data_IF_878234458501
#
_entry.id   IF_878234458501
#
_cell.length_a   1.000
_cell.length_b   1.000
_cell.length_c   1.000
_cell.angle_alpha   90.00
_cell.angle_beta   90.00
_cell.angle_gamma   90.00
#
_symmetry.space_group_name_H-M   'P 1'
#
loop_
_entity.id
_entity.type
_entity.pdbx_description
1 polymer ?
#
# COMPACT_ATOMS: atom_id res chain seq x y z
N UNK A 1 -41.76 -11.04 -19.17
CA UNK A 1 -41.65 -9.27 -19.65
C UNK A 1 -39.32 -9.94 -19.74
N UNK A 2 -38.83 -9.62 -20.56
CA UNK A 2 -37.41 -10.14 -20.33
C UNK A 2 -36.85 -9.47 -19.32
N UNK A 3 -36.32 -9.58 -17.92
CA UNK A 3 -35.42 -8.81 -17.15
C UNK A 3 -34.38 -8.10 -18.00
N UNK A 4 -34.12 -7.32 -17.72
CA UNK A 4 -32.81 -6.73 -18.16
C UNK A 4 -31.79 -6.95 -17.22
N UNK A 5 -31.48 -8.08 -17.39
CA UNK A 5 -29.86 -9.01 -16.81
C UNK A 5 -28.93 -8.35 -17.05
N UNK A 6 -28.35 -7.86 -18.38
CA UNK A 6 -27.44 -7.30 -18.86
C UNK A 6 -26.03 -6.39 -18.26
N UNK A 7 -26.98 -5.18 -17.79
CA UNK A 7 -26.19 -4.40 -16.99
C UNK A 7 -26.35 -4.84 -15.75
N UNK A 8 -26.67 -5.62 -15.07
CA UNK A 8 -27.24 -6.18 -13.39
C UNK A 8 -25.75 -7.10 -13.67
N UNK A 9 -25.57 -7.99 -14.72
CA UNK A 9 -24.49 -8.94 -14.81
C UNK A 9 -23.40 -8.43 -14.82
N UNK A 10 -23.09 -7.01 -15.92
CA UNK A 10 -21.78 -6.49 -15.29
C UNK A 10 -21.37 -6.18 -14.69
N UNK A 11 -22.38 -5.23 -13.46
CA UNK A 11 -22.05 -4.86 -12.09
C UNK A 11 -21.50 -5.69 -11.76
N UNK A 12 -22.41 -6.75 -11.44
CA UNK A 12 -22.20 -8.06 -10.32
C UNK A 12 -21.13 -8.71 -10.65
N UNK A 13 -20.16 -9.00 -12.11
CA UNK A 13 -18.80 -9.11 -12.04
C UNK A 13 -17.83 -8.77 -11.64
N UNK A 14 -18.21 -7.40 -12.03
CA UNK A 14 -16.71 -6.15 -11.51
C UNK A 14 -16.86 -6.50 -9.90
N UNK A 15 -17.60 -6.00 -8.80
CA UNK A 15 -17.87 -6.14 -7.90
C UNK A 15 -17.43 -7.29 -7.30
N UNK A 16 -18.12 -8.71 -7.96
CA UNK A 16 -17.64 -9.68 -7.72
C UNK A 16 -16.21 -10.24 -7.46
N UNK A 17 -15.81 -10.11 -8.88
CA UNK A 17 -14.38 -9.83 -9.03
C UNK A 17 -13.29 -8.60 -7.76
N UNK A 18 -13.45 -7.93 -7.63
CA UNK A 18 -12.98 -6.58 -6.72
C UNK A 18 -13.25 -7.47 -5.92
N UNK A 19 -14.46 -8.14 -4.73
CA UNK A 19 -14.76 -9.04 -3.86
C UNK A 19 -13.94 -10.08 -3.36
N UNK A 20 -14.06 -11.22 -4.48
CA UNK A 20 -12.94 -12.04 -4.51
C UNK A 20 -11.28 -11.69 -4.38
N UNK A 21 -10.97 -10.57 -5.03
CA UNK A 21 -9.29 -9.52 -5.35
C UNK A 21 -9.52 -9.64 -3.67
N UNK A 22 -9.85 -8.97 -2.59
CA UNK A 22 -9.93 -8.77 -1.68
C UNK A 22 -10.08 -9.54 -0.70
N UNK A 23 -11.09 -10.85 -0.94
CA UNK A 23 -10.83 -12.16 0.28
C UNK A 23 -9.72 -12.51 0.30
N UNK A 24 -9.31 -12.92 -1.37
CA UNK A 24 -7.92 -13.94 -1.65
C UNK A 24 -6.72 -12.89 -0.90
N UNK A 25 -6.81 -11.65 -0.84
CA UNK A 25 -5.65 -10.83 -0.72
C UNK A 25 -5.52 -11.03 1.40
N UNK A 26 -6.74 -10.70 1.83
CA UNK A 26 -6.79 -10.88 3.37
C UNK A 26 -6.53 -12.31 3.67
N UNK A 27 -7.11 -13.12 3.14
CA UNK A 27 -6.74 -14.72 3.20
C UNK A 27 -5.31 -15.51 3.46
N UNK A 28 -4.78 -15.01 2.28
CA UNK A 28 -3.46 -15.32 1.63
C UNK A 28 -2.21 -14.58 2.22
N UNK A 29 -2.71 -13.09 2.89
CA UNK A 29 -1.79 -12.81 3.51
C UNK A 29 -1.46 -13.06 4.81
N UNK A 30 0.26 -13.42 4.71
CA UNK A 30 0.65 -13.83 6.50
C UNK A 30 0.95 -12.77 7.15
N UNK A 31 0.62 -12.79 8.65
CA UNK A 31 1.29 -11.99 9.53
C UNK A 31 2.66 -11.29 9.25
N UNK A 32 2.62 -10.09 8.91
CA UNK A 32 3.98 -9.52 8.82
C UNK A 32 4.65 -9.57 9.96
N UNK A 33 6.33 -10.07 9.94
CA UNK A 33 6.98 -10.55 11.08
C UNK A 33 7.40 -9.00 11.91
N UNK A 34 7.34 -8.91 13.01
CA UNK A 34 7.47 -7.56 14.07
C UNK A 34 9.12 -7.79 13.88
N UNK A 35 10.13 -6.34 13.51
CA UNK A 35 11.47 -6.51 13.30
C UNK A 35 11.76 -5.24 13.64
N UNK A 36 12.23 -5.00 14.85
CA UNK A 36 12.19 -3.49 15.05
C UNK A 36 13.46 -2.47 14.48
N UNK A 37 14.17 -3.35 14.28
CA UNK A 37 15.45 -2.71 12.94
C UNK A 37 14.57 -2.03 11.72
N UNK A 38 13.62 -2.86 11.31
CA UNK A 38 12.70 -2.72 9.79
C UNK A 38 12.37 -1.74 10.10
N UNK A 39 11.31 -1.67 11.51
CA UNK A 39 10.66 -0.15 12.19
C UNK A 39 11.45 1.14 12.18
N UNK A 40 12.34 0.99 13.28
CA UNK A 40 13.58 1.70 12.97
C UNK A 40 13.62 2.77 11.93
N UNK A 41 14.29 1.99 11.07
CA UNK A 41 14.97 1.96 9.53
C UNK A 41 14.19 2.78 8.96
N UNK A 42 12.38 2.29 8.95
CA UNK A 42 11.26 3.50 8.24
C UNK A 42 11.07 4.60 9.26
N UNK A 43 11.30 4.94 10.54
CA UNK A 43 10.95 6.11 11.38
C UNK A 43 12.27 6.89 10.77
N UNK A 44 13.04 6.36 10.72
CA UNK A 44 14.36 7.89 10.37
C UNK A 44 14.17 8.09 8.40
N UNK A 45 13.37 7.93 8.11
CA UNK A 45 13.36 8.10 6.79
C UNK A 45 12.70 9.50 6.58
N UNK A 46 13.79 10.17 5.65
CA UNK A 46 13.19 12.03 5.46
C UNK A 46 11.55 11.61 4.58
N UNK A 47 11.11 12.72 4.74
CA UNK A 47 9.71 13.21 3.96
C UNK A 47 9.69 13.00 2.37
N UNK A 48 9.23 12.69 1.69
CA UNK A 48 9.17 12.64 0.25
C UNK A 48 9.59 11.06 -0.35
N UNK A 49 10.39 11.29 -1.61
CA UNK A 49 10.76 10.09 -2.00
C UNK A 49 12.34 9.95 -2.41
N UNK A 50 13.04 9.14 -1.99
CA UNK A 50 14.49 8.92 -2.32
C UNK A 50 14.71 7.99 -3.02
N UNK A 51 15.89 8.04 -3.97
CA UNK A 51 16.47 6.62 -4.66
C UNK A 51 17.80 6.81 -4.72
N UNK A 52 18.30 5.42 -4.65
CA UNK A 52 20.02 5.70 -4.53
C UNK A 52 20.16 4.36 -5.53
N UNK A 53 20.75 4.63 -6.69
CA UNK A 53 21.13 3.46 -7.47
C UNK A 53 22.68 3.12 -6.93
N UNK A 54 22.96 2.08 -7.26
CA UNK A 54 24.67 1.41 -7.07
C UNK A 54 24.31 0.04 -8.18
N UNK A 55 25.77 0.20 -8.24
CA UNK A 55 26.14 -1.17 -9.53
C UNK A 55 24.80 -2.69 -9.98
N UNK A 56 25.13 -3.02 -8.50
CA UNK A 56 23.91 -4.11 -8.45
C UNK A 56 22.84 -4.17 -7.83
N UNK A 57 22.33 -3.05 -7.26
CA UNK A 57 21.25 -2.80 -6.64
C UNK A 57 20.43 -1.09 -7.02
N UNK A 58 18.97 -1.65 -7.05
CA UNK A 58 18.17 -0.43 -6.53
C UNK A 58 17.69 0.35 -5.78
N UNK A 59 17.56 1.24 -4.64
CA UNK A 59 16.85 1.24 -3.19
C UNK A 59 16.63 2.55 -3.66
N UNK A 60 14.47 2.18 -3.21
CA UNK A 60 13.98 3.43 -2.78
C UNK A 60 13.37 3.57 -1.84
N UNK A 61 13.15 4.68 -1.02
CA UNK A 61 12.73 5.02 0.20
C UNK A 61 11.22 6.15 -0.15
N UNK A 62 10.08 6.04 0.32
CA UNK A 62 9.59 6.84 0.61
C UNK A 62 8.54 7.22 1.85
N UNK A 63 8.85 8.99 2.49
CA UNK A 63 7.95 8.77 3.45
C UNK A 63 6.93 10.06 3.42
N UNK A 64 5.51 9.96 3.76
CA UNK A 64 4.82 10.77 3.68
C UNK A 64 4.10 11.22 5.21
N UNK A 65 4.17 12.42 5.68
CA UNK A 65 3.09 12.70 7.18
C UNK A 65 2.61 13.66 6.92
N UNK A 66 0.74 12.97 6.62
CA UNK A 66 -0.33 14.00 6.78
C UNK A 66 -1.10 14.60 7.90
N UNK A 67 -1.58 15.14 8.37
CA UNK A 67 -2.48 15.25 9.41
C UNK A 67 -4.09 16.08 8.97
N UNK A 68 -4.85 15.15 8.85
CA UNK A 68 -6.52 15.31 8.68
C UNK A 68 -6.80 16.18 10.14
N UNK A 69 -7.87 17.13 9.70
CA UNK A 69 -8.73 17.07 10.58
C UNK A 69 -10.22 17.54 10.22
N UNK A 70 -10.87 17.16 10.83
CA UNK A 70 -12.72 17.32 10.72
C UNK A 70 -13.21 18.93 11.04
N UNK A 71 -12.44 19.35 9.86
CA UNK A 71 -13.08 20.81 10.07
C UNK A 71 -12.08 21.69 11.29
N UNK A 72 -12.38 23.45 11.09
CA UNK A 72 -11.68 24.33 11.94
C UNK A 72 -10.77 23.85 13.25
N UNK A 73 -11.76 23.15 14.26
CA UNK A 73 -11.61 22.66 15.39
C UNK A 73 -12.23 21.42 15.86
N UNK A 74 -12.15 20.41 14.79
CA UNK A 74 -12.41 19.41 15.30
C UNK A 74 -11.75 17.87 15.12
N UNK A 75 -11.68 17.05 15.83
CA UNK A 75 -10.66 16.02 16.17
C UNK A 75 -9.53 15.36 14.79
N UNK A 76 -8.60 15.47 14.88
CA UNK A 76 -7.41 15.26 13.92
C UNK A 76 -6.82 14.00 13.55
N UNK A 77 -6.71 13.43 12.99
CA UNK A 77 -6.12 11.95 12.66
C UNK A 77 -4.52 12.63 11.65
N UNK A 78 -3.53 12.01 12.41
CA UNK A 78 -1.96 11.86 11.59
C UNK A 78 -1.96 10.24 11.15
N UNK A 79 -1.64 10.64 10.13
CA UNK A 79 -1.02 9.61 8.60
C UNK A 79 0.08 9.61 8.47
N UNK A 80 0.93 8.97 9.15
CA UNK A 80 2.88 8.80 8.88
C UNK A 80 2.53 7.06 8.14
N UNK A 81 3.26 7.27 6.71
CA UNK A 81 3.48 6.21 5.68
C UNK A 81 4.65 6.08 5.04
N UNK A 82 5.60 4.96 5.74
CA UNK A 82 6.61 4.84 5.23
C UNK A 82 6.56 3.43 4.39
N UNK A 83 7.80 3.72 3.27
CA UNK A 83 7.87 2.46 2.30
C UNK A 83 9.63 2.73 1.81
N UNK A 84 10.13 1.72 2.11
CA UNK A 84 11.16 0.93 1.87
C UNK A 84 11.43 -0.36 0.65
N UNK A 85 12.05 -0.45 -0.64
CA UNK A 85 12.22 -1.07 -1.30
C UNK A 85 13.56 -1.20 -1.89
N UNK A 86 14.09 -2.30 -2.13
CA UNK A 86 15.38 -2.47 -2.41
C UNK A 86 15.31 -4.02 -3.57
N UNK A 87 15.63 -4.07 -5.02
CA UNK A 87 16.24 -4.45 -6.01
C UNK A 87 17.63 -4.83 -6.44
N UNK A 88 18.00 -5.83 -6.31
CA UNK A 88 18.91 -6.26 -6.57
C UNK A 88 19.55 -7.11 -7.33
N UNK A 89 20.22 -6.89 -8.66
CA UNK A 89 20.04 -7.48 -10.11
C UNK A 89 21.69 -8.09 -9.89
N UNK A 90 21.43 -10.06 -10.26
CA UNK A 90 22.18 -10.79 -10.06
C UNK A 90 22.39 -11.22 -11.33
N UNK A 91 23.87 -11.45 -11.75
CA UNK A 91 23.88 -12.36 -13.59
C UNK A 91 23.83 -14.39 -13.02
N UNK A 92 23.17 -14.72 -13.09
CA UNK A 92 23.06 -16.13 -13.12
C UNK A 92 23.27 -16.82 -14.95
#
# INVERSE_FOLDING_TARGET
MPLPIAPIAGVALRYGALALAAYAITRYSAPLRRDQRSEDAMDELHEGVQFRRAEDQVNGAARMKRTFRVGPAGPGIEIDASALGRIRFRRV
#
